data_IF_072259529804
#
_entry.id   IF_072259529804
#
_cell.length_a   1.000
_cell.length_b   1.000
_cell.length_c   1.000
_cell.angle_alpha   90.00
_cell.angle_beta   90.00
_cell.angle_gamma   90.00
#
_symmetry.space_group_name_H-M   'P 1'
#
loop_
_entity.id
_entity.type
_entity.pdbx_description
1 polymer ?
#
# COMPACT_ATOMS: atom_id res chain seq x y z
N UNK A 1 19.95 8.87 9.28
CA UNK A 1 19.11 9.15 7.72
C UNK A 1 18.03 9.03 7.34
N UNK A 2 17.09 9.06 6.78
CA UNK A 2 16.21 8.51 6.09
C UNK A 2 16.87 8.22 4.59
N UNK A 3 16.82 6.91 4.06
CA UNK A 3 17.05 6.45 2.56
C UNK A 3 15.98 6.13 2.21
N UNK A 4 14.94 5.72 2.06
CA UNK A 4 13.73 5.28 1.62
C UNK A 4 12.68 5.72 2.90
N UNK A 5 11.98 6.35 1.53
CA UNK A 5 9.89 6.72 1.80
C UNK A 5 9.09 6.17 0.85
N UNK A 6 8.09 5.59 1.66
CA UNK A 6 7.43 4.09 1.80
C UNK A 6 6.10 5.12 1.95
N UNK A 7 5.30 5.21 0.40
CA UNK A 7 4.08 5.52 0.07
C UNK A 7 3.20 4.79 -0.03
N UNK A 8 1.96 5.44 0.73
CA UNK A 8 0.69 4.48 -0.12
C UNK A 8 0.23 5.25 -0.99
N UNK A 9 -0.87 4.72 -1.79
CA UNK A 9 -1.36 5.45 -3.14
C UNK A 9 -2.36 6.10 -3.14
N UNK A 10 -3.46 4.98 -2.46
CA UNK A 10 -5.01 5.72 -2.17
C UNK A 10 -5.02 6.73 -0.82
N UNK A 11 -5.81 7.99 -1.54
CA UNK A 11 -5.55 8.66 -0.11
C UNK A 11 -4.20 9.31 0.27
N UNK A 12 -3.35 8.84 -0.49
CA UNK A 12 -2.54 9.90 -0.51
C UNK A 12 -1.34 10.01 -1.96
N UNK A 13 -1.15 9.64 -2.66
CA UNK A 13 -0.63 9.86 -3.87
C UNK A 13 -2.11 10.09 -5.08
N UNK A 14 -3.29 9.90 -4.80
CA UNK A 14 -4.17 10.19 -5.19
C UNK A 14 -5.40 9.95 -4.44
N UNK A 15 -7.17 10.33 -4.62
CA UNK A 15 -7.98 10.39 -3.51
C UNK A 15 -8.56 8.86 -3.66
N UNK A 16 -7.81 8.55 -4.43
CA UNK A 16 -8.74 6.55 -4.17
C UNK A 16 -8.94 6.18 -5.89
N UNK A 17 -9.50 5.26 -5.79
CA UNK A 17 -9.81 3.94 -6.68
C UNK A 17 -9.96 4.43 -7.80
N UNK A 18 -10.84 5.63 -8.31
CA UNK A 18 -11.63 6.31 -9.72
C UNK A 18 -11.01 7.38 -10.03
N UNK A 19 -10.01 8.58 -9.15
CA UNK A 19 -9.58 9.60 -8.91
C UNK A 19 -8.57 9.47 -10.10
N UNK A 20 -8.29 11.11 -10.62
CA UNK A 20 -7.43 10.68 -11.60
C UNK A 20 -5.99 11.10 -11.00
N UNK A 21 -4.80 10.41 -11.60
CA UNK A 21 -3.70 11.15 -10.88
C UNK A 21 -3.09 12.73 -11.36
N UNK A 22 -2.57 13.42 -10.46
CA UNK A 22 -2.03 14.89 -10.83
C UNK A 22 -0.52 14.55 -11.71
N UNK A 23 -0.62 14.85 -12.82
CA UNK A 23 0.62 14.49 -13.45
C UNK A 23 1.31 15.36 -13.06
N UNK A 24 2.05 16.42 -12.27
CA UNK A 24 2.53 17.43 -11.86
C UNK A 24 3.54 16.22 -10.64
N UNK A 25 2.54 16.08 -9.97
CA UNK A 25 2.99 15.15 -8.49
C UNK A 25 3.79 13.98 -9.13
N UNK A 26 3.40 13.06 -9.93
CA UNK A 26 4.25 12.15 -10.55
C UNK A 26 5.10 12.41 -11.25
N UNK A 27 5.79 13.70 -12.05
CA UNK A 27 6.44 14.02 -12.23
C UNK A 27 7.85 14.45 -11.52
N UNK A 28 6.97 14.93 -10.20
CA UNK A 28 7.63 15.36 -9.03
C UNK A 28 8.70 14.39 -7.90
N UNK A 29 7.83 13.12 -8.23
CA UNK A 29 8.24 12.38 -7.20
C UNK A 29 9.22 11.63 -8.58
N UNK A 30 9.38 11.45 -9.68
CA UNK A 30 10.14 10.90 -10.80
C UNK A 30 11.40 11.49 -10.80
N UNK A 31 11.61 13.03 -10.75
CA UNK A 31 12.78 13.81 -10.24
C UNK A 31 13.53 12.99 -8.86
N UNK A 32 12.61 13.30 -7.86
CA UNK A 32 13.42 12.78 -6.81
C UNK A 32 13.43 11.43 -7.01
N UNK A 33 13.28 10.46 -7.17
CA UNK A 33 13.72 9.28 -7.62
C UNK A 33 14.94 9.63 -8.80
N UNK A 34 14.97 10.03 -9.38
CA UNK A 34 16.56 10.52 -10.48
C UNK A 34 17.76 10.61 -9.96
N UNK A 35 17.14 11.94 -9.06
CA UNK A 35 17.72 12.28 -8.09
C UNK A 35 18.73 11.45 -7.17
N UNK A 36 17.75 10.27 -6.29
CA UNK A 36 17.97 9.53 -5.23
C UNK A 36 19.10 8.33 -5.30
N UNK A 37 19.08 8.49 -7.41
CA UNK A 37 19.95 7.43 -7.85
C UNK A 37 21.69 7.98 -7.93
N UNK A 38 21.86 9.08 -7.74
CA UNK A 38 23.14 9.74 -7.58
C UNK A 38 23.48 10.46 -6.58
N UNK A 39 22.58 10.34 -5.70
CA UNK A 39 22.96 11.53 -4.42
C UNK A 39 21.98 10.55 -3.06
N UNK A 40 23.36 10.00 -2.38
CA UNK A 40 23.16 9.26 -1.64
C UNK A 40 21.77 9.76 -0.23
N UNK A 41 22.22 11.26 -0.04
CA UNK A 41 21.06 12.22 0.90
C UNK A 41 20.04 12.33 0.53
N UNK A 42 19.99 12.25 -0.85
CA UNK A 42 18.25 11.98 -1.29
C UNK A 42 17.31 10.76 -1.04
N UNK A 43 16.39 10.88 -0.24
CA UNK A 43 15.50 9.12 -0.47
C UNK A 43 15.25 8.72 -1.62
N UNK A 44 14.88 7.53 -1.64
CA UNK A 44 14.15 6.71 -2.96
C UNK A 44 12.75 7.05 -2.69
N UNK A 45 12.00 6.80 -3.16
CA UNK A 45 10.67 7.05 -3.11
C UNK A 45 9.94 5.21 -3.63
N UNK A 46 9.50 4.64 -2.88
CA UNK A 46 8.86 3.45 -2.88
C UNK A 46 7.08 3.58 -2.60
N UNK A 47 6.92 2.31 -3.26
CA UNK A 47 5.15 2.30 -3.13
C UNK A 47 4.49 1.25 -1.75
N UNK A 48 3.92 0.97 -0.65
CA UNK A 48 2.80 -0.04 -0.58
C UNK A 48 2.04 0.31 -0.53
N UNK A 49 0.99 -0.41 -0.98
CA UNK A 49 -0.80 -0.49 -1.17
C UNK A 49 -1.43 -1.24 -1.47
N UNK A 50 -2.41 -1.81 -1.58
CA UNK A 50 -3.74 -2.63 -1.47
C UNK A 50 -3.71 -3.53 -2.97
N UNK A 51 -3.36 -2.06 -3.84
CA UNK A 51 -3.25 -2.39 -5.27
C UNK A 51 -2.72 -3.68 -5.87
N UNK A 52 -3.08 -4.61 -7.10
CA UNK A 52 -2.82 -5.60 -7.89
C UNK A 52 -1.32 -5.16 -8.13
N UNK A 53 -0.48 -6.25 -8.80
CA UNK A 53 0.75 -5.63 -8.99
C UNK A 53 0.77 -5.30 -10.49
N UNK A 54 -0.09 -5.43 -11.27
CA UNK A 54 0.38 -4.55 -12.59
C UNK A 54 0.37 -3.32 -12.79
N UNK A 55 -0.80 -2.70 -11.59
CA UNK A 55 -1.20 -1.58 -11.22
C UNK A 55 0.00 -0.28 -10.46
N UNK A 56 0.98 -1.50 -9.32
CA UNK A 56 2.08 -0.99 -8.84
C UNK A 56 3.37 -1.07 -10.00
N UNK A 57 3.23 -2.05 -10.77
CA UNK A 57 4.38 -1.91 -11.70
C UNK A 57 4.27 -0.44 -12.47
N UNK A 58 3.07 -0.25 -13.40
CA UNK A 58 3.12 0.58 -14.11
C UNK A 58 3.08 2.54 -13.22
N UNK A 59 3.00 2.40 -11.93
CA UNK A 59 3.07 3.46 -11.64
C UNK A 59 4.19 3.81 -10.83
N UNK A 60 5.16 2.47 -10.25
CA UNK A 60 6.54 2.30 -10.15
C UNK A 60 7.30 3.20 -11.61
N UNK A 61 6.99 2.56 -12.20
CA UNK A 61 7.73 3.01 -13.73
C UNK A 61 7.37 4.66 -13.96
N UNK A 62 5.84 4.67 -13.53
CA UNK A 62 5.92 6.37 -13.81
C UNK A 62 6.58 7.06 -13.30
N UNK A 63 6.99 6.91 -11.37
CA UNK A 63 7.50 7.75 -10.70
C UNK A 63 8.82 7.10 -10.38
N UNK A 64 9.69 6.55 -12.14
CA UNK A 64 11.18 6.33 -12.11
C UNK A 64 11.37 5.21 -10.59
N UNK A 65 10.72 4.60 -10.09
CA UNK A 65 11.24 4.04 -8.90
C UNK A 65 11.92 3.28 -9.38
N UNK A 66 12.86 2.47 -8.26
CA UNK A 66 14.21 2.00 -8.66
C UNK A 66 14.45 0.61 -7.44
N UNK A 67 13.88 1.13 -6.17
CA UNK A 67 13.33 0.50 -4.85
C UNK A 67 11.86 -0.38 -5.01
N UNK A 68 12.13 -1.77 -4.49
CA UNK A 68 11.37 -2.77 -4.77
C UNK A 68 9.76 -2.38 -4.25
N UNK A 69 8.42 -1.97 -4.32
CA UNK A 69 7.29 -1.68 -4.75
C UNK A 69 6.43 -2.79 -4.19
N UNK A 70 5.90 -2.34 -3.07
CA UNK A 70 4.67 -3.54 -2.42
C UNK A 70 2.90 -3.53 -2.53
N UNK A 71 2.88 -4.56 -3.30
CA UNK A 71 1.36 -4.66 -3.70
C UNK A 71 0.87 -5.99 -2.97
N UNK A 72 -0.43 -5.45 -3.02
CA UNK A 72 -1.47 -6.59 -2.33
C UNK A 72 -1.42 -6.62 -0.74
N UNK A 73 -1.11 -5.46 0.13
CA UNK A 73 -1.21 -5.50 1.01
C UNK A 73 -0.06 -6.56 1.63
N UNK A 74 0.84 -5.98 1.07
CA UNK A 74 2.59 -6.93 1.17
C UNK A 74 2.65 -8.43 1.08
N UNK A 75 1.57 -8.86 0.06
CA UNK A 75 1.39 -10.42 -0.34
C UNK A 75 2.58 -10.34 -1.47
N UNK A 76 3.17 -9.04 -1.94
CA UNK A 76 4.20 -9.10 -3.21
C UNK A 76 5.00 -7.99 -3.38
N UNK A 77 6.39 -7.93 -4.00
CA UNK A 77 7.30 -7.01 -4.14
C UNK A 77 7.32 -7.16 -5.85
N UNK A 78 7.37 -6.13 -6.50
CA UNK A 78 7.37 -5.30 -7.90
C UNK A 78 8.56 -5.25 -7.66
N UNK A 79 9.79 -5.13 -8.74
CA UNK A 79 10.79 -5.12 -8.82
C UNK A 79 11.33 -4.98 -10.14
N UNK A 80 11.94 -3.69 -9.90
CA UNK A 80 12.39 -2.64 -11.26
C UNK A 80 13.46 -3.50 -12.44
N UNK A 81 14.61 -3.66 -11.21
CA UNK A 81 16.09 -3.84 -11.68
C UNK A 81 16.69 -5.18 -10.34
N UNK A 82 16.77 -6.25 -10.96
CA UNK A 82 16.28 -7.10 -12.11
C UNK A 82 14.92 -7.54 -11.99
N UNK A 83 14.33 -6.81 -13.58
CA UNK A 83 12.65 -7.16 -13.27
C UNK A 83 11.94 -8.42 -13.60
N UNK A 84 10.90 -7.82 -12.20
CA UNK A 84 10.59 -9.42 -11.64
C UNK A 84 9.26 -8.96 -10.65
N UNK A 85 8.95 -10.13 -10.09
CA UNK A 85 7.83 -10.13 -8.99
C UNK A 85 8.16 -11.33 -7.95
N UNK A 86 8.00 -11.11 -6.36
CA UNK A 86 8.36 -11.74 -5.52
C UNK A 86 6.69 -12.03 -5.21
N UNK A 87 6.42 -13.06 -4.61
CA UNK A 87 5.65 -13.45 -3.45
C UNK A 87 6.44 -13.76 -2.00
N UNK A 88 5.48 -13.19 -1.31
CA UNK A 88 5.73 -13.17 0.48
C UNK A 88 6.43 -14.76 0.47
N UNK A 89 6.69 -14.83 1.07
CA UNK A 89 7.19 -16.65 1.83
C UNK A 89 6.33 -16.92 2.34
N UNK A 90 5.07 -16.50 2.83
CA UNK A 90 3.92 -16.49 3.55
C UNK A 90 2.97 -17.48 2.41
N UNK A 91 3.17 -17.23 1.35
CA UNK A 91 2.51 -17.77 0.00
C UNK A 91 3.06 -19.01 0.07
N UNK A 92 2.56 -20.11 0.41
CA UNK A 92 3.37 -21.38 -0.04
C UNK A 92 2.33 -21.76 -1.15
N UNK A 93 2.64 -23.31 -1.66
CA UNK A 93 1.16 -23.88 -2.56
C UNK A 93 0.20 -24.30 -2.16
N UNK A 94 0.27 -24.44 -0.58
CA UNK A 94 -1.01 -24.64 -0.22
C UNK A 94 -1.67 -23.59 0.17
N UNK A 95 -1.22 -22.39 0.66
CA UNK A 95 -2.57 -21.33 0.38
C UNK A 95 -2.66 -20.91 -0.73
N UNK A 96 -1.74 -20.37 -1.93
CA UNK A 96 -2.36 -20.44 -3.10
C UNK A 96 -3.75 -21.08 -3.33
N UNK A 97 -3.25 -22.46 -3.02
CA UNK A 97 -4.25 -23.68 -3.63
C UNK A 97 -5.49 -22.89 -2.59
N UNK A 98 -5.98 -22.53 -1.81
CA UNK A 98 -6.95 -22.31 -0.55
C UNK A 98 -7.15 -21.11 -1.64
N UNK A 99 -6.17 -20.11 -1.27
CA UNK A 99 -7.04 -19.09 -2.52
C UNK A 99 -7.66 -18.92 -3.22
N UNK A 100 -7.44 -19.63 -4.32
CA UNK A 100 -8.30 -20.42 -5.21
C UNK A 100 -9.37 -20.85 -5.12
N UNK A 101 -9.75 -21.48 -4.29
CA UNK A 101 -10.74 -21.85 -3.68
C UNK A 101 -11.82 -21.04 -3.38
N UNK A 102 -11.15 -20.71 -1.96
CA UNK A 102 -11.94 -19.34 -1.73
C UNK A 102 -11.85 -18.50 -2.68
N UNK A 103 -11.40 -17.99 -3.78
CA UNK A 103 -11.69 -17.04 -5.00
C UNK A 103 -13.10 -17.84 -5.54
N UNK A 104 -13.06 -19.14 -6.09
CA UNK A 104 -14.02 -19.92 -6.79
C UNK A 104 -15.25 -19.64 -5.39
N UNK A 105 -15.38 -19.77 -4.30
CA UNK A 105 -16.22 -19.72 -3.56
C UNK A 105 -17.13 -18.60 -3.56
N UNK A 106 -16.27 -17.16 -3.53
CA UNK A 106 -16.50 -15.89 -3.22
C UNK A 106 -17.17 -15.42 -4.76
N UNK A 107 -16.73 -16.06 -6.07
CA UNK A 107 -17.21 -16.00 -7.11
C UNK A 107 -18.53 -16.21 -7.29
N UNK A 108 -19.22 -17.53 -6.76
CA UNK A 108 -19.73 -18.11 -7.03
C UNK A 108 -21.40 -17.76 -6.39
N UNK A 109 -20.90 -17.04 -5.01
CA UNK A 109 -21.79 -16.58 -3.69
C UNK A 109 -22.15 -15.12 -4.03
N UNK A 110 -21.10 -14.67 -4.37
CA UNK A 110 -21.52 -13.28 -4.32
C UNK A 110 -21.29 -12.32 -5.92
N UNK A 111 -20.56 -12.85 -6.55
CA UNK A 111 -19.82 -12.39 -8.07
C UNK A 111 -21.01 -12.91 -8.79
N UNK A 112 -21.45 -13.83 -9.33
CA UNK A 112 -22.02 -14.95 -9.78
C UNK A 112 -23.96 -14.11 -10.24
N UNK A 113 -24.11 -14.05 -8.52
CA UNK A 113 -25.62 -13.54 -8.09
C UNK A 113 -25.62 -12.16 -8.22
N UNK A 114 -24.30 -11.29 -8.86
CA UNK A 114 -24.36 -10.11 -8.52
C UNK A 114 -24.71 -9.06 -7.42
N UNK A 115 -24.02 -9.63 -6.62
CA UNK A 115 -23.94 -8.90 -5.45
C UNK A 115 -22.68 -7.65 -5.32
N UNK A 116 -21.58 -8.75 -5.43
CA UNK A 116 -20.44 -7.61 -5.32
C UNK A 116 -19.87 -7.92 -7.24
N UNK A 117 -18.70 -7.17 -6.79
CA UNK A 117 -17.83 -7.81 -8.09
C UNK A 117 -16.33 -7.30 -7.14
N UNK A 118 -15.26 -8.62 -7.69
CA UNK A 118 -13.95 -8.38 -7.22
C UNK A 118 -12.72 -7.23 -8.15
N UNK A 119 -11.91 -6.19 -7.32
CA UNK A 119 -10.61 -5.38 -8.02
C UNK A 119 -10.43 -6.94 -8.86
N UNK A 120 -10.08 -6.55 -10.21
CA UNK A 120 -9.26 -7.03 -10.95
C UNK A 120 -7.73 -6.90 -10.95
N UNK A 121 -6.98 -8.13 -11.64
CA UNK A 121 -6.00 -8.25 -11.31
C UNK A 121 -4.94 -9.06 -9.84
N UNK A 122 -5.79 -9.13 -8.87
CA UNK A 122 -5.32 -9.43 -7.56
C UNK A 122 -5.14 -11.05 -7.43
N UNK A 123 -4.20 -11.70 -6.97
CA UNK A 123 -4.21 -12.78 -6.76
C UNK A 123 -3.79 -13.36 -5.78
N UNK A 124 -3.27 -12.29 -4.96
CA UNK A 124 -3.12 -12.91 -3.43
C UNK A 124 -4.09 -12.41 -2.31
N UNK A 125 -4.60 -11.96 -2.64
CA UNK A 125 -6.30 -10.73 -1.68
C UNK A 125 -7.09 -10.36 -2.54
N UNK A 126 -8.31 -10.34 -1.90
CA UNK A 126 -9.21 -9.90 -2.76
C UNK A 126 -9.95 -9.03 -2.47
N UNK A 127 -10.55 -8.04 -3.39
CA UNK A 127 -11.70 -6.68 -2.84
C UNK A 127 -12.52 -6.78 -3.23
N UNK A 128 -13.39 -7.06 -2.55
CA UNK A 128 -14.89 -7.06 -2.90
C UNK A 128 -15.96 -5.82 -2.93
N UNK A 129 -16.38 -5.16 -4.04
CA UNK A 129 -17.23 -4.02 -4.28
C UNK A 129 -18.84 -4.64 -3.71
N UNK A 130 -19.26 -3.83 -2.97
CA UNK A 130 -20.76 -4.10 -3.06
C UNK A 130 -21.76 -3.90 -4.32
N UNK A 131 -22.46 -4.42 -4.88
CA UNK A 131 -23.33 -3.69 -5.79
C UNK A 131 -24.15 -2.69 -5.32
N UNK A 132 -24.99 -2.11 -6.47
CA UNK A 132 -25.62 -0.98 -6.13
C UNK A 132 -26.83 -1.94 -5.24
N UNK A 133 -27.68 -1.02 -4.06
CA UNK A 133 -28.43 -2.06 -2.90
C UNK A 133 -27.95 -2.96 -2.44
N UNK A 134 -27.05 -3.44 -2.31
CA UNK A 134 -26.11 -4.40 -1.15
C UNK A 134 -25.06 -3.50 -0.41
N UNK A 135 -25.33 -4.21 1.35
CA UNK A 135 -24.39 -3.36 2.03
C UNK A 135 -23.24 -3.74 1.79
N UNK A 136 -22.33 -3.32 2.46
CA UNK A 136 -21.01 -3.58 2.86
C UNK A 136 -20.73 -4.48 4.19
N UNK A 137 -21.46 -4.46 5.07
CA UNK A 137 -21.61 -5.60 6.06
C UNK A 137 -22.40 -6.61 5.34
N UNK A 138 -23.07 -6.88 4.69
CA UNK A 138 -23.81 -7.92 3.80
C UNK A 138 -22.89 -8.82 3.39
N UNK A 139 -21.49 -8.47 2.43
CA UNK A 139 -20.52 -8.61 2.24
C UNK A 139 -19.64 -9.27 3.04
N UNK A 140 -19.42 -8.34 3.85
CA UNK A 140 -18.28 -8.57 4.98
C UNK A 140 -18.96 -10.22 5.79
N UNK A 141 -20.00 -10.45 5.88
CA UNK A 141 -20.59 -11.22 6.72
C UNK A 141 -20.52 -12.53 5.85
N UNK A 142 -20.75 -12.50 4.40
CA UNK A 142 -20.80 -13.59 3.74
C UNK A 142 -19.53 -14.00 3.22
N UNK A 143 -18.29 -13.18 3.00
CA UNK A 143 -16.95 -13.28 2.52
C UNK A 143 -16.59 -14.18 3.81
N UNK A 144 -16.85 -13.39 5.19
CA UNK A 144 -16.32 -13.88 6.45
C UNK A 144 -16.71 -15.49 6.62
N UNK A 145 -17.58 -15.59 6.43
CA UNK A 145 -18.36 -17.05 6.46
C UNK A 145 -17.95 -17.85 5.52
N UNK A 146 -17.46 -17.89 4.43
CA UNK A 146 -16.88 -18.47 3.07
C UNK A 146 -15.11 -18.65 3.42
N UNK A 147 -14.61 -17.62 3.95
CA UNK A 147 -13.20 -17.44 4.80
C UNK A 147 -12.74 -18.64 5.72
N UNK A 148 -13.79 -18.73 7.07
CA UNK A 148 -13.93 -19.31 8.06
C UNK A 148 -13.74 -21.63 7.31
N UNK A 149 -14.48 -21.33 6.41
CA UNK A 149 -13.89 -22.94 5.85
C UNK A 149 -12.28 -23.14 5.94
N UNK A 150 -11.97 -22.22 5.79
CA UNK A 150 -10.07 -22.23 5.37
C UNK A 150 -9.28 -22.43 6.90
N UNK A 151 -9.87 -22.10 8.05
CA UNK A 151 -9.11 -22.29 9.16
C UNK A 151 -9.00 -20.63 9.32
N UNK A 152 -7.66 -20.56 10.33
CA UNK A 152 -7.38 -19.54 10.23
C UNK A 152 -6.27 -18.43 8.99
N UNK A 153 -6.51 -18.91 8.03
CA UNK A 153 -5.42 -19.07 6.89
C UNK A 153 -5.88 -17.43 6.42
N UNK A 154 -7.37 -17.08 6.45
CA UNK A 154 -7.28 -15.75 5.99
C UNK A 154 -8.23 -14.80 6.89
N UNK A 155 -8.11 -13.49 7.10
CA UNK A 155 -8.48 -12.63 7.46
C UNK A 155 -9.30 -11.50 6.48
N UNK A 156 -10.46 -11.18 6.93
CA UNK A 156 -11.48 -10.32 6.24
C UNK A 156 -11.87 -9.58 6.94
N UNK A 157 -12.30 -7.53 6.24
CA UNK A 157 -11.97 -6.93 7.06
C UNK A 157 -13.07 -5.90 5.89
N UNK A 158 -13.67 -5.11 6.62
CA UNK A 158 -14.77 -4.39 6.10
C UNK A 158 -13.44 -2.70 5.87
N UNK A 159 -13.01 -2.15 4.65
CA UNK A 159 -12.42 -0.71 4.43
C UNK A 159 -13.64 0.43 4.41
N UNK A 160 -13.53 1.33 3.79
CA UNK A 160 -14.33 2.11 3.54
C UNK A 160 -15.21 2.33 2.14
N UNK A 161 -14.54 1.37 1.49
CA UNK A 161 -15.71 1.30 -0.54
C UNK A 161 -15.46 -0.39 -0.52
N UNK A 162 -14.70 -1.29 0.18
CA UNK A 162 -14.74 -2.71 -0.16
C UNK A 162 -14.33 -3.54 0.82
N UNK A 163 -14.90 -4.91 0.73
CA UNK A 163 -14.28 -5.66 1.63
C UNK A 163 -13.07 -6.35 1.34
N UNK A 164 -11.95 -6.75 2.17
CA UNK A 164 -10.76 -7.13 2.35
C UNK A 164 -10.34 -8.56 2.05
N UNK A 165 -10.45 -9.33 1.83
CA UNK A 165 -9.99 -10.70 2.28
C UNK A 165 -8.11 -11.56 2.01
N UNK A 166 -7.71 -11.00 2.66
CA UNK A 166 -5.93 -11.19 3.22
C UNK A 166 -5.81 -12.59 3.55
N UNK A 167 -4.47 -13.28 3.57
CA UNK A 167 -3.86 -14.39 4.01
C UNK A 167 -3.34 -13.43 5.57
N UNK A 168 -3.90 -14.51 6.68
CA UNK A 168 -3.55 -14.22 7.95
C UNK A 168 -2.14 -13.51 7.86
N UNK A 169 -1.68 -12.67 8.71
CA UNK A 169 -0.39 -12.26 8.87
C UNK A 169 0.45 -11.92 7.51
N UNK A 170 0.00 -11.22 6.88
CA UNK A 170 0.17 -10.22 5.70
C UNK A 170 -0.43 -9.14 5.63
N UNK A 171 0.15 -7.64 5.98
CA UNK A 171 -0.29 -6.51 5.84
C UNK A 171 1.06 -5.27 5.56
N UNK A 172 0.27 -4.38 5.49
CA UNK A 172 1.66 -3.68 5.00
C UNK A 172 2.57 -3.79 5.87
N UNK A 173 2.39 -3.81 7.39
CA UNK A 173 3.76 -3.64 7.81
C UNK A 173 4.67 -5.08 8.15
N UNK A 174 4.17 -6.14 7.61
CA UNK A 174 5.12 -7.09 7.25
C UNK A 174 5.32 -6.79 5.83
N UNK A 175 5.29 -6.44 4.88
CA UNK A 175 5.22 -6.39 3.77
C UNK A 175 6.72 -5.53 3.85
N UNK A 176 6.50 -4.16 4.22
CA UNK A 176 7.43 -3.08 4.94
C UNK A 176 8.56 -3.67 5.53
N UNK A 177 7.97 -4.59 6.48
CA UNK A 177 9.65 -5.58 7.12
C UNK A 177 10.60 -6.45 6.24
N UNK A 178 9.31 -6.97 5.10
CA UNK A 178 10.29 -7.67 4.45
C UNK A 178 10.52 -7.13 3.07
N UNK A 179 10.31 -5.97 2.69
CA UNK A 179 11.20 -4.63 2.13
C UNK A 179 12.45 -4.26 2.73
N UNK A 180 12.39 -4.43 3.87
CA UNK A 180 14.00 -4.00 5.03
C UNK A 180 14.74 -5.01 4.54
N UNK A 181 14.50 -6.54 4.51
CA UNK A 181 15.34 -7.34 4.60
C UNK A 181 15.68 -7.37 3.57
N UNK A 182 14.42 -7.59 2.13
CA UNK A 182 15.16 -7.56 0.98
C UNK A 182 16.54 -6.66 0.39
N UNK A 183 16.07 -5.35 0.74
CA UNK A 183 16.78 -4.30 0.20
C UNK A 183 18.02 -4.21 1.73
N UNK A 184 18.01 -4.55 2.58
CA UNK A 184 18.99 -4.29 3.36
C UNK A 184 19.61 -2.35 4.28
N UNK A 185 17.73 -2.27 4.00
CA UNK A 185 17.77 -0.58 4.59
C UNK A 185 17.12 -0.80 5.90
N UNK A 186 17.62 -0.15 6.67
CA UNK A 186 17.17 -1.19 7.96
C UNK A 186 15.52 -0.26 8.36
N UNK A 187 14.31 -0.32 9.11
CA UNK A 187 13.21 0.48 9.56
C UNK A 187 13.53 1.55 10.08
N UNK A 188 14.80 2.05 10.71
CA UNK A 188 14.91 3.18 11.26
C UNK A 188 15.79 3.88 10.18
N UNK A 189 15.84 3.91 8.87
CA UNK A 189 16.23 4.54 7.74
C UNK A 189 14.99 4.51 6.91
N UNK A 190 13.73 4.41 7.20
CA UNK A 190 12.69 5.10 6.19
C UNK A 190 11.61 5.60 6.83
N UNK A 191 10.53 6.24 5.97
CA UNK A 191 10.04 7.22 6.66
C UNK A 191 8.46 6.49 5.77
N UNK A 192 7.54 6.63 6.55
CA UNK A 192 6.40 6.58 5.92
C UNK A 192 5.20 7.74 5.63
N UNK A 193 4.36 7.41 4.81
CA UNK A 193 3.27 8.12 4.43
C UNK A 193 1.95 7.26 4.19
N UNK A 194 0.72 7.56 4.87
CA UNK A 194 -0.61 6.50 4.95
C UNK A 194 -1.48 7.69 5.90
N UNK A 195 -2.63 7.09 4.99
CA UNK A 195 -4.10 8.14 5.37
C UNK A 195 -4.84 7.35 6.43
N UNK A 196 -4.99 5.93 5.63
CA UNK A 196 -6.10 5.23 6.66
C UNK A 196 -5.49 4.47 7.99
N UNK A 197 -6.54 3.77 8.38
CA UNK A 197 -6.08 3.20 9.93
C UNK A 197 -4.86 1.69 9.46
N UNK A 198 -5.25 1.26 7.75
CA UNK A 198 -4.51 0.33 7.73
C UNK A 198 -3.05 0.27 7.46
N UNK A 199 -2.70 1.94 7.37
CA UNK A 199 -1.56 2.23 7.18
C UNK A 199 -0.47 2.60 8.71
N UNK A 200 -1.20 2.86 9.34
CA UNK A 200 -0.70 2.63 10.84
C UNK A 200 0.25 2.14 11.35
N UNK A 201 0.08 0.72 11.38
CA UNK A 201 0.62 -0.75 11.45
C UNK A 201 2.62 -0.19 10.93
N UNK A 202 2.57 0.06 9.79
CA UNK A 202 3.48 0.31 8.93
C UNK A 202 4.19 1.31 8.94
N UNK A 203 3.73 2.70 9.42
CA UNK A 203 3.63 3.75 10.18
C UNK A 203 4.76 3.64 11.21
N UNK A 204 4.44 2.74 12.21
CA UNK A 204 4.73 3.11 13.43
C UNK A 204 6.25 2.34 13.98
N UNK A 205 6.63 1.49 12.91
CA UNK A 205 7.65 0.63 12.53
C UNK A 205 9.04 1.65 11.93
N UNK A 206 8.59 3.05 11.54
CA UNK A 206 9.68 3.86 10.74
C UNK A 206 9.96 4.70 11.59
N UNK A 207 11.24 5.22 11.32
CA UNK A 207 11.66 6.14 12.23
C UNK A 207 10.86 7.56 12.00
N UNK A 208 9.75 7.93 10.94
CA UNK A 208 9.52 9.31 10.80
C UNK A 208 8.07 8.68 9.99
N UNK A 209 7.06 9.47 10.45
CA UNK A 209 5.70 9.27 9.90
C UNK A 209 5.08 10.20 9.79
N UNK A 210 4.47 10.49 8.22
CA UNK A 210 3.66 11.60 8.05
C UNK A 210 1.95 11.23 7.17
N UNK A 211 1.41 12.49 6.92
CA UNK A 211 -0.02 12.27 6.73
C UNK A 211 -0.55 13.68 5.87
N UNK A 212 -0.93 13.00 4.44
CA UNK A 212 -1.70 14.23 4.06
C UNK A 212 -2.96 15.05 4.73
N UNK A 213 -3.44 16.04 4.72
CA UNK A 213 -4.83 16.83 5.89
C UNK A 213 -5.64 16.02 5.37
N UNK A 214 -6.06 15.09 4.62
CA UNK A 214 -7.26 13.98 4.33
C UNK A 214 -7.32 12.91 4.92
N UNK A 215 -6.10 12.96 5.23
CA UNK A 215 -6.13 11.36 6.33
C UNK A 215 -6.83 11.46 7.62
N UNK A 216 -6.91 9.89 8.04
CA UNK A 216 -7.96 10.12 9.39
C UNK A 216 -7.48 10.40 10.72
N UNK A 217 -7.94 11.09 11.92
CA UNK A 217 -7.68 11.58 12.64
C UNK A 217 -6.95 11.25 13.60
N UNK A 218 -7.08 9.31 13.51
CA UNK A 218 -6.26 8.51 14.31
C UNK A 218 -4.47 8.63 13.84
N UNK A 219 -3.99 8.87 12.41
CA UNK A 219 -3.32 8.57 11.49
C UNK A 219 -2.88 10.00 11.48
N UNK A 220 -3.10 11.25 11.30
CA UNK A 220 -2.81 12.38 12.05
C UNK A 220 -2.41 12.66 13.47
N UNK A 221 -2.78 11.89 14.57
CA UNK A 221 -2.74 11.79 15.50
C UNK A 221 -0.94 11.33 16.16
N UNK A 222 -0.58 10.41 15.28
CA UNK A 222 0.23 9.80 15.14
C UNK A 222 1.86 10.17 14.37
N UNK A 223 1.44 10.52 13.41
CA UNK A 223 2.20 11.52 12.18
C UNK A 223 3.28 12.17 13.29
N UNK A 224 4.33 12.44 13.18
CA UNK A 224 5.26 13.36 13.18
C UNK A 224 5.20 14.67 12.43
N UNK A 225 4.23 14.61 11.08
CA UNK A 225 4.01 15.50 10.61
C UNK A 225 2.65 15.60 9.92
N UNK A 226 1.69 16.18 9.70
CA UNK A 226 0.71 16.39 8.71
C UNK A 226 0.92 17.61 7.94
N UNK A 227 0.87 17.44 6.58
CA UNK A 227 0.58 18.41 5.61
C UNK A 227 -0.87 19.08 5.77
N UNK A 228 -0.33 19.93 5.35
CA UNK A 228 -1.77 21.73 5.07
C UNK A 228 -2.17 21.01 3.60
N UNK A 229 -2.02 20.69 3.10
CA UNK A 229 -2.64 19.98 1.52
C UNK A 229 -3.04 18.57 1.68
N UNK A 230 -3.73 18.09 0.97
CA UNK A 230 -4.68 17.18 0.88
C UNK A 230 -4.01 16.15 -0.26
N UNK A 231 -4.01 14.42 -0.37
CA UNK A 231 -3.34 13.76 -1.45
C UNK A 231 -1.97 13.92 -1.78
N UNK A 232 -1.87 14.12 -3.73
CA UNK A 232 -0.81 14.07 -4.32
C UNK A 232 -0.03 15.35 -3.29
N UNK A 233 -0.70 16.41 -3.63
CA UNK A 233 -0.18 17.73 -3.19
C UNK A 233 0.29 17.66 -1.55
N UNK A 234 0.05 16.89 -0.80
CA UNK A 234 -0.17 16.61 0.65
C UNK A 234 1.75 15.61 0.60
N UNK A 235 1.38 15.17 -0.05
CA UNK A 235 2.76 14.06 -0.38
C UNK A 235 4.00 14.92 -0.64
N UNK A 236 3.81 15.62 -1.71
CA UNK A 236 4.79 16.73 -2.47
C UNK A 236 5.72 17.61 -1.12
N UNK A 237 4.28 18.07 -0.58
CA UNK A 237 4.90 18.76 0.86
C UNK A 237 6.08 17.99 2.23
N UNK A 238 5.05 16.88 2.07
CA UNK A 238 5.67 15.81 2.88
C UNK A 238 7.02 15.33 2.44
N UNK A 239 7.34 15.47 1.06
CA UNK A 239 8.71 15.28 0.48
C UNK A 239 9.66 16.03 1.05
N UNK A 240 9.01 17.59 0.86
CA UNK A 240 9.77 18.60 0.77
C UNK A 240 10.44 18.61 2.40
N UNK A 241 9.66 18.23 3.21
CA UNK A 241 9.69 18.06 4.74
C UNK A 241 11.34 17.11 5.10
N UNK A 242 11.11 16.04 4.08
CA UNK A 242 11.90 15.07 4.51
C UNK A 242 13.06 15.26 4.05
N UNK A 243 13.53 15.82 3.01
CA UNK A 243 14.75 17.02 2.17
C UNK A 243 15.27 17.26 3.11
N UNK A 244 13.88 18.71 3.64
CA UNK A 244 14.56 19.38 5.04
C UNK A 244 15.37 19.18 5.96
N UNK A 245 14.58 17.86 6.73
CA UNK A 245 15.07 17.31 8.09
C UNK A 245 16.75 16.52 7.63
N UNK A 246 17.15 16.68 6.58
CA UNK A 246 18.55 16.67 6.13
C UNK A 246 19.79 17.37 6.09
N UNK A 247 19.42 18.38 6.01
CA UNK A 247 20.19 19.88 5.54
C UNK A 247 20.55 20.53 7.42
N UNK A 248 21.40 20.00 8.10
CA UNK A 248 22.07 20.12 9.40
C UNK A 248 22.38 21.91 9.48
N UNK A 249 22.45 22.59 8.77
CA UNK A 249 22.94 24.29 8.77
C UNK A 249 21.42 24.97 8.14
N UNK A 250 20.36 24.38 8.43
CA UNK A 250 19.09 25.28 8.58
C UNK A 250 18.46 25.18 9.70
N UNK A 251 18.95 25.14 11.16
CA UNK A 251 18.54 25.14 12.26
C UNK A 251 19.12 26.26 12.94
N UNK A 252 18.30 27.39 12.51
CA UNK A 252 18.28 28.93 12.92
C UNK A 252 17.11 29.13 14.39
#
# INVERSE_FOLDING_TARGET
MIRLLVVDVDGVLSLGEAAPFDSTVLQRLAEINDRARHEPTCPAITLCTGRPAPYVEVLTQIIHGFSPAIYEHGAGLYISEPYGFKWHPTLTPAVHMQLMQLHSLLHDTLVATGRAFFQPGKSASFSLFARPGISLDEVCREATRLADQFGDTFLVEAGATCVNVLVRGLDKAEGVRWLARETGILLQEMAGVGDAQGDMPFMQLLAWAAAPANAHAAVKQMAHYTSAYEDGRGLVDIVAQVLELRDPTTSH
#
